data_IF_814059219771
#
_entry.id   IF_814059219771
#
_cell.length_a   1.000
_cell.length_b   1.000
_cell.length_c   1.000
_cell.angle_alpha   90.00
_cell.angle_beta   90.00
_cell.angle_gamma   90.00
#
_symmetry.space_group_name_H-M   'P 1'
#
loop_
_entity.id
_entity.type
_entity.pdbx_description
1 polymer ?
#
# COMPACT_ATOMS: atom_id res chain seq x y z
N UNK A 1 -3.11 -12.24 -7.47
CA UNK A 1 -2.15 -11.98 -6.57
C UNK A 1 -1.29 -10.38 -6.73
N UNK A 2 -0.85 -9.97 -5.87
CA UNK A 2 -0.17 -8.82 -6.17
C UNK A 2 1.46 -9.58 -6.36
N UNK A 3 1.86 -8.43 -7.11
CA UNK A 3 3.21 -9.16 -7.51
C UNK A 3 4.23 -8.58 -6.26
N UNK A 4 5.94 -9.21 -6.45
CA UNK A 4 6.52 -8.83 -6.00
C UNK A 4 7.80 -7.44 -6.68
N UNK A 5 8.50 -6.89 -5.83
CA UNK A 5 9.78 -5.96 -6.42
C UNK A 5 10.25 -6.06 -7.44
N UNK A 6 10.89 -7.56 -7.70
CA UNK A 6 11.49 -8.17 -8.67
C UNK A 6 10.58 -8.12 -10.07
N UNK A 7 9.55 -8.95 -9.33
CA UNK A 7 8.39 -8.85 -10.78
C UNK A 7 8.42 -7.62 -10.96
N UNK A 8 7.56 -6.58 -10.49
CA UNK A 8 7.50 -5.26 -11.14
C UNK A 8 8.62 -4.58 -11.84
N UNK A 9 9.58 -4.88 -11.24
CA UNK A 9 10.94 -4.49 -12.44
C UNK A 9 10.89 -5.47 -13.76
N UNK A 10 10.75 -6.63 -13.83
CA UNK A 10 11.03 -7.19 -14.77
C UNK A 10 9.32 -7.34 -16.31
N UNK A 11 8.40 -6.31 -15.31
CA UNK A 11 7.01 -6.23 -15.95
C UNK A 11 7.01 -4.99 -16.24
N UNK A 12 7.60 -3.83 -16.13
CA UNK A 12 7.80 -2.57 -15.86
C UNK A 12 6.74 -1.74 -17.22
N UNK A 13 7.09 -2.59 -17.82
CA UNK A 13 6.36 -2.35 -19.47
C UNK A 13 4.69 -3.01 -19.53
N UNK A 14 4.54 -3.20 -18.71
CA UNK A 14 3.39 -4.46 -18.64
C UNK A 14 2.30 -3.13 -17.96
N UNK A 15 0.81 -3.63 -18.60
CA UNK A 15 -0.09 -2.89 -17.86
C UNK A 15 -0.32 -2.54 -16.61
N UNK A 16 -0.46 -1.87 -15.97
CA UNK A 16 -1.03 -1.54 -14.42
C UNK A 16 -2.39 -2.34 -14.42
N UNK A 17 -2.36 -2.75 -13.23
CA UNK A 17 -3.70 -3.32 -12.80
C UNK A 17 -3.95 -3.35 -11.40
N UNK A 18 -5.38 -3.27 -10.75
CA UNK A 18 -5.28 -3.61 -9.14
C UNK A 18 -5.27 -4.59 -8.92
N UNK A 19 -4.26 -5.41 -7.54
CA UNK A 19 -4.86 -6.98 -7.71
C UNK A 19 -6.19 -6.77 -6.12
N UNK A 20 -6.54 -6.04 -5.86
CA UNK A 20 -7.23 -5.19 -4.89
C UNK A 20 -7.99 -3.79 -4.69
N UNK A 21 -8.93 -4.25 -3.72
CA UNK A 21 -9.44 -2.85 -3.34
C UNK A 21 -8.51 -1.91 -3.06
N UNK A 22 -7.74 -0.72 -3.43
CA UNK A 22 -7.25 0.49 -2.93
C UNK A 22 -8.13 2.00 -2.58
N UNK A 23 -7.79 2.53 -1.41
CA UNK A 23 -8.58 3.60 -1.39
C UNK A 23 -8.00 4.64 -1.82
N UNK A 24 -8.78 5.62 -2.27
CA UNK A 24 -8.09 7.57 -3.24
C UNK A 24 -6.63 7.74 -1.98
N UNK A 25 -5.72 8.09 -2.71
CA UNK A 25 -4.54 8.81 -1.72
C UNK A 25 -3.37 8.03 -1.30
N UNK A 26 -3.95 6.54 -1.83
CA UNK A 26 -2.43 5.28 -1.32
C UNK A 26 -1.63 5.75 -2.60
N UNK A 27 -0.60 5.49 -2.06
CA UNK A 27 0.69 5.60 -3.30
C UNK A 27 1.10 4.15 -3.45
N UNK A 28 1.49 4.14 -4.75
CA UNK A 28 1.15 2.80 -5.71
C UNK A 28 2.69 2.10 -4.72
N UNK A 29 2.49 0.86 -4.72
CA UNK A 29 3.77 0.40 -4.61
C UNK A 29 3.71 -1.26 -5.29
N UNK A 30 4.61 -2.46 -5.76
CA UNK A 30 4.38 -3.85 -6.32
C UNK A 30 3.04 -4.37 -5.83
N UNK A 31 3.09 -4.34 -4.38
CA UNK A 31 2.08 -4.86 -3.79
C UNK A 31 0.41 -4.79 -3.78
N UNK A 32 0.46 -3.36 -4.72
CA UNK A 32 -0.87 -3.05 -5.25
C UNK A 32 -1.29 -3.32 -6.83
N UNK A 33 -0.49 -3.79 -7.17
CA UNK A 33 -0.59 -4.52 -8.69
C UNK A 33 -0.37 -5.87 -9.14
N UNK A 34 -1.60 -6.28 -10.21
CA UNK A 34 -2.04 -7.84 -9.91
C UNK A 34 -0.69 -8.01 -11.19
N UNK A 35 -0.75 -9.04 -11.54
CA UNK A 35 0.37 -10.36 -11.76
C UNK A 35 0.05 -10.17 -13.81
N UNK A 36 0.95 -9.96 -14.58
CA UNK A 36 0.34 -9.20 -16.33
C UNK A 36 0.62 -10.71 -16.32
N UNK A 37 1.20 -12.07 -15.75
CA UNK A 37 1.28 -13.45 -16.54
C UNK A 37 -0.54 -14.07 -16.16
N UNK A 38 -0.97 -13.41 -15.62
CA UNK A 38 -2.64 -14.28 -15.89
C UNK A 38 -3.21 -12.86 -16.31
N UNK A 39 -3.09 -12.58 -16.93
CA UNK A 39 -3.91 -11.00 -17.54
C UNK A 39 -4.75 -11.64 -19.07
N UNK A 40 -3.66 -12.42 -19.94
CA UNK A 40 -4.19 -13.73 -20.95
C UNK A 40 -5.88 -14.25 -20.80
N UNK A 41 -5.31 -15.05 -19.51
CA UNK A 41 -6.93 -15.56 -19.07
C UNK A 41 -8.07 -14.87 -18.32
N UNK A 42 -7.51 -14.16 -17.62
CA UNK A 42 -8.73 -12.54 -17.23
C UNK A 42 -9.23 -11.88 -18.38
N UNK A 43 -9.10 -11.78 -19.23
CA UNK A 43 -9.32 -11.34 -20.91
C UNK A 43 -10.26 -12.59 -21.45
N UNK A 44 -9.93 -13.82 -21.30
CA UNK A 44 -10.21 -14.64 -22.37
C UNK A 44 -11.75 -14.60 -21.14
N UNK A 45 -11.86 -15.03 -19.65
CA UNK A 45 -12.50 -14.98 -19.40
C UNK A 45 -13.98 -14.13 -19.53
N UNK A 46 -13.52 -12.71 -19.43
CA UNK A 46 -13.92 -11.44 -19.54
C UNK A 46 -13.81 -10.81 -18.30
N UNK A 47 -13.08 -11.17 -17.02
CA UNK A 47 -12.95 -10.50 -16.10
C UNK A 47 -12.05 -9.50 -16.24
N UNK A 48 -11.48 -8.85 -17.20
CA UNK A 48 -10.43 -8.12 -17.09
C UNK A 48 -10.82 -7.30 -18.77
N UNK A 49 -10.59 -5.99 -18.71
CA UNK A 49 -10.83 -5.16 -19.68
C UNK A 49 -9.87 -3.84 -19.84
N UNK A 50 -8.79 -4.25 -20.91
CA UNK A 50 -7.60 -3.05 -20.53
C UNK A 50 -7.22 -1.89 -21.91
N UNK A 51 -7.96 -0.89 -21.54
CA UNK A 51 -8.08 0.14 -22.18
C UNK A 51 -6.77 0.78 -22.77
N UNK A 52 -7.09 1.81 -24.15
CA UNK A 52 -5.41 2.04 -24.42
C UNK A 52 -4.81 3.65 -23.87
N UNK A 53 -5.48 3.90 -22.75
CA UNK A 53 -5.35 4.87 -21.59
C UNK A 53 -4.77 4.10 -20.14
N UNK A 54 -4.23 3.01 -20.27
CA UNK A 54 -3.58 2.37 -19.02
C UNK A 54 -2.34 2.48 -19.42
N UNK A 55 -1.60 2.90 -18.14
CA UNK A 55 -0.71 3.37 -17.60
C UNK A 55 0.70 2.03 -17.49
N UNK A 56 1.54 1.79 -17.75
CA UNK A 56 2.42 0.69 -17.38
C UNK A 56 2.76 0.63 -16.14
N UNK A 57 3.26 -0.21 -15.61
CA UNK A 57 3.75 -0.58 -13.70
C UNK A 57 4.92 0.10 -14.07
N UNK A 58 6.07 0.26 -14.64
CA UNK A 58 7.20 1.32 -14.45
C UNK A 58 6.67 2.83 -14.31
N UNK A 59 5.37 3.27 -14.74
CA UNK A 59 5.37 4.82 -14.79
C UNK A 59 4.12 4.87 -13.44
N UNK A 60 3.56 4.11 -13.02
CA UNK A 60 2.43 3.95 -11.72
C UNK A 60 3.46 3.99 -10.48
N UNK A 61 4.63 3.11 -10.47
CA UNK A 61 5.48 2.76 -8.98
C UNK A 61 5.90 3.94 -8.60
N UNK A 62 5.33 4.62 -7.11
CA UNK A 62 5.24 5.53 -6.44
C UNK A 62 4.42 6.56 -7.06
N UNK A 63 3.63 6.69 -7.72
CA UNK A 63 2.73 7.40 -8.00
C UNK A 63 1.12 7.33 -7.20
N UNK A 64 0.52 8.08 -7.13
CA UNK A 64 -1.26 8.27 -6.59
C UNK A 64 -2.34 8.27 -6.83
N UNK A 65 -3.13 7.46 -6.37
CA UNK A 65 -4.44 7.10 -6.47
C UNK A 65 -5.35 8.35 -6.63
N UNK A 66 -5.91 9.04 -7.51
CA UNK A 66 -6.67 10.12 -7.29
C UNK A 66 -7.99 9.79 -6.55
N UNK A 67 -8.51 8.15 -6.74
CA UNK A 67 -10.04 7.72 -6.51
C UNK A 67 -9.82 6.38 -6.09
N UNK A 68 -10.86 6.04 -5.44
CA UNK A 68 -10.64 4.52 -5.05
C UNK A 68 -11.12 3.26 -6.45
N UNK A 69 -10.01 2.64 -6.46
CA UNK A 69 -10.48 1.78 -6.88
C UNK A 69 -10.19 0.34 -6.80
N UNK A 70 -11.47 -0.64 -7.14
CA UNK A 70 -11.46 -1.97 -7.27
C UNK A 70 -10.33 -3.31 -7.53
N UNK A 71 -10.34 -4.43 -7.39
CA UNK A 71 -9.87 -5.08 -7.89
C UNK A 71 -9.92 -5.49 -9.72
N UNK A 72 -8.76 -5.53 -10.13
CA UNK A 72 -8.85 -5.71 -11.60
C UNK A 72 -8.88 -4.69 -12.45
N UNK A 73 -9.11 -3.27 -11.76
CA UNK A 73 -9.19 -2.22 -12.64
C UNK A 73 -7.89 -1.76 -12.78
N UNK A 74 -7.42 -1.34 -13.99
CA UNK A 74 -6.88 -0.63 -14.87
C UNK A 74 -6.75 0.63 -14.06
N UNK A 75 -4.92 1.29 -13.92
CA UNK A 75 -4.68 2.48 -13.90
C UNK A 75 -4.42 3.36 -15.16
N UNK A 76 -5.07 4.17 -14.57
CA UNK A 76 -4.66 5.47 -16.20
C UNK A 76 -4.44 6.76 -15.45
N UNK A 77 -4.10 7.51 -16.69
CA UNK A 77 -4.17 9.04 -16.43
C UNK A 77 -5.20 10.21 -16.24
N UNK A 78 -6.53 9.53 -15.83
CA UNK A 78 -7.99 9.61 -15.33
C UNK A 78 -7.82 9.46 -13.99
N UNK A 79 -6.91 8.29 -13.30
CA UNK A 79 -7.40 7.87 -11.99
C UNK A 79 -6.31 7.53 -11.23
N UNK A 80 -4.98 8.45 -12.01
CA UNK A 80 -3.69 8.21 -10.91
C UNK A 80 -3.03 9.71 -11.35
N UNK A 81 -2.46 9.95 -10.13
CA UNK A 81 -1.58 11.36 -10.52
C UNK A 81 -0.32 10.98 -9.53
N UNK A 82 0.73 12.12 -10.55
CA UNK A 82 2.12 11.90 -10.20
C UNK A 82 3.22 10.41 -10.90
N UNK A 83 2.26 10.02 -11.84
CA UNK A 83 3.21 9.04 -12.89
C UNK A 83 3.68 9.06 -13.55
N UNK A 84 4.91 8.75 -13.92
CA UNK A 84 6.17 9.02 -14.89
C UNK A 84 6.11 9.07 -16.57
N UNK A 85 6.03 10.36 -16.43
CA UNK A 85 5.82 10.28 -18.06
C UNK A 85 6.58 9.77 -19.25
N UNK A 86 7.95 9.58 -19.10
CA UNK A 86 8.91 9.61 -19.69
C UNK A 86 9.19 7.96 -19.63
N UNK A 87 8.91 7.19 -20.81
CA UNK A 87 9.05 5.64 -21.10
C UNK A 87 10.65 5.29 -21.82
N UNK A 88 11.70 5.97 -20.37
CA UNK A 88 13.05 5.42 -20.27
C UNK A 88 13.30 4.07 -19.63
N UNK A 89 13.96 3.63 -20.88
CA UNK A 89 14.62 2.06 -20.73
C UNK A 89 15.72 2.00 -19.36
N UNK A 90 15.37 0.71 -18.60
CA UNK A 90 15.39 0.80 -16.87
C UNK A 90 16.98 1.24 -16.57
N UNK A 91 17.26 2.08 -16.41
CA UNK A 91 18.31 2.49 -15.50
C UNK A 91 17.98 3.06 -13.96
N UNK A 92 18.82 2.06 -12.88
CA UNK A 92 18.50 2.69 -11.62
C UNK A 92 19.08 4.26 -11.22
N UNK A 93 18.01 5.01 -10.59
CA UNK A 93 18.13 5.37 -9.64
C UNK A 93 17.38 5.50 -8.29
N UNK A 94 17.79 5.54 -6.76
CA UNK A 94 17.11 5.54 -5.60
C UNK A 94 16.45 6.78 -5.47
N UNK A 95 15.32 7.56 -5.41
CA UNK A 95 15.71 8.82 -5.21
C UNK A 95 14.49 9.25 -3.97
N UNK A 96 15.27 9.19 -2.78
CA UNK A 96 14.58 9.65 -1.61
C UNK A 96 14.07 10.76 -1.82
N UNK A 97 12.74 11.46 -2.01
CA UNK A 97 12.78 12.57 -1.37
C UNK A 97 12.32 12.65 0.15
N UNK A 98 12.85 12.99 0.80
CA UNK A 98 13.02 13.32 2.42
C UNK A 98 12.02 14.65 2.23
N UNK A 99 10.75 14.82 2.53
CA UNK A 99 9.46 16.06 2.91
C UNK A 99 9.95 16.47 4.20
N UNK A 100 11.14 16.88 4.84
CA UNK A 100 11.13 17.67 6.13
C UNK A 100 10.43 18.43 6.22
N UNK A 101 9.59 18.52 6.97
CA UNK A 101 8.98 19.73 7.57
C UNK A 101 8.07 19.47 8.96
N UNK A 102 8.86 19.72 10.02
CA UNK A 102 8.13 19.58 11.13
C UNK A 102 7.84 21.44 11.80
N UNK A 103 7.29 21.97 12.46
CA UNK A 103 6.70 21.33 13.95
C UNK A 103 5.61 22.21 14.28
N UNK A 104 4.72 21.27 14.36
CA UNK A 104 3.40 22.07 15.93
C UNK A 104 2.92 21.40 16.48
N UNK A 105 3.13 21.68 18.32
CA UNK A 105 3.66 21.01 19.48
C UNK A 105 1.85 20.58 20.27
N UNK A 106 1.43 19.75 21.02
CA UNK A 106 0.33 19.39 21.30
C UNK A 106 0.27 17.95 21.83
N UNK A 107 0.27 18.08 23.09
CA UNK A 107 -0.68 16.48 23.91
C UNK A 107 0.03 15.03 24.15
N UNK A 108 0.32 15.16 25.58
CA UNK A 108 0.00 13.69 26.37
C UNK A 108 1.03 12.66 25.72
N UNK A 109 1.46 12.87 26.42
CA UNK A 109 2.05 11.32 26.90
C UNK A 109 1.62 10.26 27.50
N UNK A 110 1.24 9.22 27.03
CA UNK A 110 1.01 8.41 28.76
C UNK A 110 1.76 7.21 29.07
N UNK A 111 1.63 7.53 30.10
CA UNK A 111 2.92 6.87 31.74
C UNK A 111 2.75 5.28 31.68
N UNK A 112 3.61 4.39 30.58
CA UNK A 112 3.10 2.93 31.35
C UNK A 112 4.20 2.43 31.99
N UNK A 113 4.13 1.73 33.48
CA UNK A 113 4.71 0.76 33.99
C UNK A 113 4.16 -0.22 33.99
N UNK A 114 4.85 -1.54 33.19
CA UNK A 114 4.22 -2.24 33.58
C UNK A 114 5.48 -3.39 34.75
N UNK A 115 4.90 -4.08 35.89
CA UNK A 115 5.65 -4.85 36.55
C UNK A 115 5.20 -6.32 36.93
N UNK A 116 5.98 -7.14 37.29
CA UNK A 116 5.23 -8.48 37.45
C UNK A 116 5.84 -8.98 39.14
N UNK A 117 4.71 -9.24 39.74
CA UNK A 117 5.26 -10.27 40.90
C UNK A 117 4.61 -11.63 41.19
N UNK A 118 5.04 -12.38 41.61
CA UNK A 118 4.76 -13.45 42.07
C UNK A 118 3.20 -13.82 40.89
N UNK A 119 3.80 -13.89 39.67
CA UNK A 119 3.25 -14.76 38.47
C UNK A 119 2.05 -14.46 38.07
N UNK A 120 1.49 -13.09 38.76
CA UNK A 120 0.73 -12.52 37.90
C UNK A 120 0.78 -11.20 37.44
N UNK A 121 0.32 -10.91 35.94
CA UNK A 121 0.62 -9.89 35.29
C UNK A 121 -0.38 -8.69 35.34
N UNK A 122 0.32 -7.39 35.87
CA UNK A 122 -0.43 -6.42 36.49
C UNK A 122 -0.74 -5.46 35.66
N UNK A 123 -1.37 -4.75 34.88
CA UNK A 123 -1.17 -3.81 34.30
C UNK A 123 -2.52 -2.71 34.30
N UNK A 124 -1.79 -1.41 34.70
CA UNK A 124 -2.36 -0.10 35.40
C UNK A 124 -2.41 1.06 34.25
N UNK A 125 -3.93 1.09 34.11
CA UNK A 125 -4.36 2.56 32.64
C UNK A 125 -4.87 3.26 33.94
N UNK A 126 -4.49 4.95 33.82
CA UNK A 126 -4.64 6.02 34.71
C UNK A 126 -6.30 6.38 34.27
N UNK A 127 -6.89 6.75 32.69
CA UNK A 127 -8.01 7.07 31.99
C UNK A 127 -8.61 5.79 32.16
N UNK A 128 -8.85 4.79 33.34
CA UNK A 128 -9.36 3.38 33.18
C UNK A 128 -11.00 3.95 33.31
N UNK A 129 -11.48 3.08 32.43
CA UNK A 129 -13.31 2.66 32.37
C UNK A 129 -13.70 1.76 31.70
N UNK A 130 -14.50 0.65 32.53
CA UNK A 130 -14.80 -0.47 32.33
C UNK A 130 -14.10 -1.57 31.44
N UNK A 131 -12.74 -1.69 31.75
CA UNK A 131 -11.93 -2.95 31.40
C UNK A 131 -11.29 -4.00 32.90
N UNK A 132 -11.57 -4.65 32.71
CA UNK A 132 -11.27 -5.92 33.66
C UNK A 132 -11.09 -7.24 32.67
N UNK A 133 -9.74 -7.88 32.76
CA UNK A 133 -9.16 -8.84 32.17
C UNK A 133 -8.01 -9.70 33.09
N UNK A 134 -8.79 -10.72 33.40
CA UNK A 134 -8.64 -11.59 34.58
C UNK A 134 -7.78 -12.83 32.84
N UNK A 135 -6.48 -13.19 32.87
CA UNK A 135 -5.59 -14.55 32.04
C UNK A 135 -5.59 -15.55 32.96
N UNK A 136 -5.83 -16.54 33.32
CA UNK A 136 -5.27 -17.47 34.29
C UNK A 136 -4.39 -18.12 33.59
N UNK A 137 -3.08 -18.02 34.01
CA UNK A 137 -2.11 -18.78 33.26
C UNK A 137 -1.97 -20.42 33.82
N UNK A 138 -2.04 -21.14 33.07
CA UNK A 138 -1.84 -22.62 33.26
C UNK A 138 -0.61 -23.05 32.46
#
# INVERSE_FOLDING_TARGET
>A
MSITNETAKAHANDPAVCCCRFEAGTVVEAANLEDPAIFPDLIDSGLLEIPENTLTIGQVLGAKLTQTLDALTPMTSDNTEGYSTETEEATEETTEEESEVQPVITGQSVDMTTSIVAGVLKIQIAEGKGIDIEIPMM
#
